data_IF_341740888397
#
_entry.id   IF_341740888397
#
_cell.length_a   1.000
_cell.length_b   1.000
_cell.length_c   1.000
_cell.angle_alpha   90.00
_cell.angle_beta   90.00
_cell.angle_gamma   90.00
#
_symmetry.space_group_name_H-M   'P 1'
#
loop_
_entity.id
_entity.type
_entity.pdbx_description
1 polymer ?
#
# COMPACT_ATOMS: atom_id res chain seq x y z
N UNK A 1 4.07 -0.29 -20.10
CA UNK A 1 3.42 1.44 -19.84
C UNK A 1 4.18 2.48 -20.74
N UNK A 2 3.12 3.37 -21.04
CA UNK A 2 4.15 4.35 -22.11
C UNK A 2 4.80 5.97 -20.71
N UNK A 3 5.65 5.98 -21.88
CA UNK A 3 6.41 7.38 -20.96
C UNK A 3 5.38 8.67 -20.26
N UNK A 4 4.47 8.51 -21.60
CA UNK A 4 3.34 9.77 -21.24
C UNK A 4 2.35 9.33 -19.68
N UNK A 5 1.99 8.34 -20.01
CA UNK A 5 1.12 7.69 -18.61
C UNK A 5 2.32 7.78 -17.44
N UNK A 6 3.41 7.41 -17.39
CA UNK A 6 4.18 7.42 -16.19
C UNK A 6 4.61 9.10 -15.97
N UNK A 7 4.61 9.83 -16.96
CA UNK A 7 5.04 11.19 -16.73
C UNK A 7 3.23 11.91 -15.73
N UNK A 8 2.44 11.81 -16.66
CA UNK A 8 1.18 12.25 -16.35
C UNK A 8 0.74 11.42 -15.05
N UNK A 9 1.19 10.48 -14.48
CA UNK A 9 0.85 9.88 -13.07
C UNK A 9 1.88 10.90 -11.93
N UNK A 10 3.08 11.09 -12.18
CA UNK A 10 4.23 11.61 -11.37
C UNK A 10 3.91 13.16 -11.49
N UNK A 11 3.93 13.78 -12.21
CA UNK A 11 2.98 14.78 -12.04
C UNK A 11 1.87 15.26 -11.51
N UNK A 12 0.58 14.13 -11.13
CA UNK A 12 -0.45 14.68 -10.58
C UNK A 12 -0.62 14.42 -9.10
N UNK A 13 0.75 12.87 -9.07
CA UNK A 13 0.75 12.44 -7.49
C UNK A 13 1.60 13.64 -6.78
N UNK A 14 2.35 14.71 -7.09
CA UNK A 14 2.83 15.87 -7.05
C UNK A 14 2.02 16.96 -7.38
N UNK A 15 0.80 16.89 -7.53
CA UNK A 15 0.10 18.03 -7.89
C UNK A 15 -0.16 18.63 -6.38
N UNK A 16 -0.58 19.97 -6.11
CA UNK A 16 -0.97 20.84 -4.81
C UNK A 16 -2.18 20.22 -4.45
N UNK A 17 -3.03 20.39 -5.35
CA UNK A 17 -4.57 19.84 -5.27
C UNK A 17 -4.74 18.21 -4.43
N UNK A 18 -5.23 18.21 -3.65
CA UNK A 18 -5.11 17.07 -2.68
C UNK A 18 -5.77 15.98 -3.77
N UNK A 19 -7.55 16.53 -4.26
CA UNK A 19 -7.86 15.24 -4.66
C UNK A 19 -7.21 14.85 -6.45
N UNK A 20 -5.97 15.93 -6.63
CA UNK A 20 -5.93 14.81 -7.82
C UNK A 20 -4.84 14.05 -7.21
N UNK A 21 -3.95 14.49 -6.31
CA UNK A 21 -2.97 13.44 -5.63
C UNK A 21 -3.89 12.24 -5.18
N UNK A 22 -4.85 12.20 -4.83
CA UNK A 22 -5.80 10.95 -4.39
C UNK A 22 -6.15 10.11 -5.49
N UNK A 23 -6.56 11.03 -6.36
CA UNK A 23 -7.33 10.35 -7.60
C UNK A 23 -5.71 9.64 -8.31
N UNK A 24 -4.75 10.28 -8.63
CA UNK A 24 -3.63 9.88 -9.98
C UNK A 24 -3.02 8.64 -9.05
N UNK A 25 -3.10 8.68 -7.26
CA UNK A 25 -2.53 7.24 -6.26
C UNK A 25 -3.26 6.81 -6.76
N UNK A 26 -4.74 7.10 -6.33
CA UNK A 26 -5.70 5.40 -6.77
C UNK A 26 -5.87 4.66 -8.62
N UNK A 27 -5.37 5.28 -8.99
CA UNK A 27 -5.41 5.37 -10.79
C UNK A 27 -4.04 4.29 -10.71
N UNK A 28 -3.15 4.85 -10.08
CA UNK A 28 -1.80 4.07 -10.21
C UNK A 28 -1.71 2.91 -9.40
N UNK A 29 -2.43 2.52 -8.50
CA UNK A 29 -2.49 1.61 -7.55
C UNK A 29 -3.05 0.63 -8.25
N UNK A 30 -4.63 1.00 -8.88
CA UNK A 30 -5.10 -0.32 -9.99
C UNK A 30 -4.43 -0.77 -10.71
N UNK A 31 -3.33 0.43 -11.61
CA UNK A 31 -2.76 -0.23 -12.61
C UNK A 31 -1.52 -0.66 -12.15
N UNK A 32 -0.71 -0.39 -11.27
CA UNK A 32 0.42 -1.17 -10.80
C UNK A 32 0.21 -2.81 -10.05
N UNK A 33 -1.38 -2.99 -9.21
CA UNK A 33 -1.66 -4.06 -8.79
C UNK A 33 -2.28 -4.97 -10.43
N UNK A 34 -2.92 -4.73 -11.06
CA UNK A 34 -3.57 -5.45 -12.55
C UNK A 34 -2.77 -6.02 -13.02
N UNK A 35 -1.49 -4.89 -13.42
CA UNK A 35 -0.20 -5.25 -14.33
C UNK A 35 0.71 -6.66 -13.22
N UNK A 36 0.32 -6.27 -11.99
CA UNK A 36 1.54 -7.12 -11.22
C UNK A 36 0.67 -8.84 -11.23
N UNK A 37 -0.60 -8.65 -11.21
CA UNK A 37 -1.38 -10.17 -10.93
C UNK A 37 -1.60 -10.18 -11.86
N UNK A 38 -1.78 -9.76 -13.31
CA UNK A 38 -2.15 -10.43 -14.54
C UNK A 38 -0.62 -10.92 -15.09
N UNK A 39 0.77 -10.52 -15.08
CA UNK A 39 2.19 -10.60 -15.48
C UNK A 39 2.55 -11.75 -14.33
N UNK A 40 2.07 -11.67 -13.20
CA UNK A 40 2.38 -13.00 -12.26
C UNK A 40 2.07 -14.19 -12.79
N UNK A 41 0.43 -14.13 -12.79
CA UNK A 41 -0.43 -15.21 -13.17
C UNK A 41 -0.14 -15.81 -14.53
N UNK A 42 0.43 -15.04 -15.78
CA UNK A 42 0.63 -15.56 -16.97
C UNK A 42 2.50 -16.34 -16.81
N UNK A 43 3.01 -15.63 -15.92
CA UNK A 43 4.32 -16.09 -15.91
C UNK A 43 5.38 -17.05 -14.72
N UNK A 44 4.04 -16.71 -13.44
CA UNK A 44 4.93 -17.68 -12.89
C UNK A 44 3.93 -18.62 -11.93
N UNK A 45 4.65 -20.05 -11.80
CA UNK A 45 4.21 -20.93 -10.98
C UNK A 45 2.87 -20.27 -10.05
N UNK A 46 1.49 -21.24 -10.05
CA UNK A 46 0.89 -20.93 -8.95
C UNK A 46 1.37 -21.46 -7.57
N UNK A 47 1.34 -20.52 -6.63
CA UNK A 47 2.11 -20.52 -5.20
C UNK A 47 3.17 -20.49 -4.61
N UNK A 48 3.91 -20.08 -5.96
CA UNK A 48 5.40 -20.26 -5.51
C UNK A 48 5.55 -18.77 -4.62
N UNK A 49 5.02 -17.78 -4.65
CA UNK A 49 5.39 -16.82 -3.43
C UNK A 49 4.46 -17.67 -1.85
N UNK A 50 3.78 -18.45 -1.79
CA UNK A 50 3.32 -18.95 -0.87
C UNK A 50 4.85 -19.57 0.49
N UNK A 51 3.82 -19.36 1.65
CA UNK A 51 5.10 -19.56 3.11
C UNK A 51 6.36 -18.28 2.81
N UNK A 52 6.59 -17.76 1.78
CA UNK A 52 7.47 -17.27 1.55
C UNK A 52 7.84 -15.90 2.58
N UNK A 53 6.61 -15.47 3.30
CA UNK A 53 6.14 -14.23 4.01
C UNK A 53 7.20 -14.39 5.29
N UNK A 54 8.46 -13.82 5.66
CA UNK A 54 9.25 -13.99 6.52
C UNK A 54 8.58 -14.02 7.79
N UNK A 55 7.65 -13.21 8.41
CA UNK A 55 7.25 -12.32 9.49
C UNK A 55 5.78 -13.42 9.52
N UNK A 56 4.91 -14.17 8.58
CA UNK A 56 3.80 -14.54 8.82
C UNK A 56 3.63 -15.73 9.32
N UNK A 57 4.42 -16.59 8.76
CA UNK A 57 4.80 -17.90 8.67
C UNK A 57 5.15 -18.69 10.26
N UNK A 58 6.07 -17.61 11.02
CA UNK A 58 6.87 -17.17 12.77
C UNK A 58 5.91 -17.03 13.71
N UNK A 59 4.40 -15.94 13.06
CA UNK A 59 3.55 -15.50 13.98
C UNK A 59 2.62 -16.45 14.44
N UNK A 60 2.42 -17.16 15.92
CA UNK A 60 1.45 -17.63 16.46
C UNK A 60 0.42 -16.64 16.74
N UNK A 61 -0.88 -16.65 15.92
CA UNK A 61 -1.94 -15.90 16.21
C UNK A 61 -2.86 -16.48 17.66
N UNK A 62 -2.64 -15.38 18.50
CA UNK A 62 -3.57 -15.30 19.90
C UNK A 62 -5.06 -15.77 18.98
N UNK A 63 -5.48 -16.58 20.32
CA UNK A 63 -7.62 -17.11 19.96
C UNK A 63 -8.28 -16.33 20.67
N UNK A 64 -7.50 -15.16 21.56
CA UNK A 64 -8.69 -14.32 21.90
C UNK A 64 -9.02 -13.13 20.79
N UNK A 65 -9.83 -12.54 20.36
CA UNK A 65 -9.86 -12.04 19.23
C UNK A 65 -9.42 -10.73 19.28
N UNK A 66 -9.45 -9.84 20.56
CA UNK A 66 -8.92 -8.60 20.54
C UNK A 66 -7.41 -8.97 20.44
N UNK A 67 -6.70 -9.65 21.32
CA UNK A 67 -5.16 -9.79 20.90
C UNK A 67 -5.33 -10.04 19.65
N UNK A 68 -5.96 -11.40 18.67
CA UNK A 68 -5.41 -11.40 17.36
C UNK A 68 -5.96 -10.11 16.82
N UNK A 69 -6.83 -9.42 16.67
CA UNK A 69 -6.97 -8.64 15.95
C UNK A 69 -6.28 -7.10 16.33
N UNK A 70 -5.20 -6.85 17.41
CA UNK A 70 -4.33 -6.01 17.85
C UNK A 70 -3.09 -6.55 17.34
N UNK A 71 -2.43 -7.59 17.21
CA UNK A 71 -1.30 -8.59 16.15
C UNK A 71 -1.37 -8.05 14.80
N UNK A 72 -2.81 -8.38 14.28
CA UNK A 72 -3.02 -7.90 12.88
C UNK A 72 -2.58 -6.40 12.50
N UNK A 73 -3.36 -5.95 13.33
CA UNK A 73 -3.36 -4.51 13.15
C UNK A 73 -1.84 -3.87 13.61
N UNK A 74 -1.17 -4.59 14.38
CA UNK A 74 -0.11 -4.05 14.72
C UNK A 74 1.12 -4.56 13.76
N UNK A 75 0.65 -5.58 12.87
CA UNK A 75 1.44 -6.05 11.34
C UNK A 75 1.20 -5.21 10.31
N UNK A 76 -0.05 -4.97 10.09
CA UNK A 76 -0.21 -3.78 9.20
C UNK A 76 -0.16 -2.39 9.17
N UNK A 77 0.30 -1.81 10.16
CA UNK A 77 0.74 -0.59 10.16
C UNK A 77 2.39 -0.36 9.93
N UNK A 78 3.13 -1.93 9.81
CA UNK A 78 4.60 -1.64 9.73
C UNK A 78 4.80 -1.09 8.21
N UNK A 79 3.82 -1.40 6.55
CA UNK A 79 3.68 -0.63 5.80
C UNK A 79 4.01 0.49 5.61
N UNK A 80 2.32 0.80 6.69
CA UNK A 80 1.90 1.90 6.85
C UNK A 80 3.03 3.20 7.46
N UNK A 81 4.05 2.77 8.31
CA UNK A 81 4.94 3.72 8.88
C UNK A 81 6.22 3.94 8.23
N UNK A 82 6.83 2.28 7.19
CA UNK A 82 7.34 2.48 6.09
C UNK A 82 7.24 3.40 5.27
N UNK A 83 5.74 3.36 4.39
CA UNK A 83 5.21 4.42 3.60
C UNK A 83 5.59 5.90 3.82
N UNK A 84 5.17 5.92 5.24
CA UNK A 84 4.97 7.35 5.91
C UNK A 84 6.64 8.13 6.10
N UNK A 85 7.44 6.93 6.99
CA UNK A 85 9.02 7.08 7.28
C UNK A 85 9.51 7.63 5.59
N UNK A 86 9.39 7.06 4.58
CA UNK A 86 9.98 7.13 3.55
C UNK A 86 9.46 8.34 2.58
N UNK A 87 8.45 8.97 3.11
CA UNK A 87 8.16 10.04 2.36
C UNK A 87 8.46 11.04 3.26
N UNK A 88 9.38 11.15 3.74
CA UNK A 88 10.62 12.28 4.70
C UNK A 88 11.42 12.39 3.68
N UNK A 89 11.97 11.34 2.66
CA UNK A 89 12.66 11.80 1.50
C UNK A 89 11.97 11.67 0.11
N UNK A 90 12.35 12.87 -0.71
CA UNK A 90 11.79 12.93 -1.66
C UNK A 90 12.75 12.92 -2.96
N UNK A 91 12.55 12.21 -3.74
CA UNK A 91 13.96 12.20 -5.17
C UNK A 91 13.06 12.86 -6.24
N UNK A 92 14.94 13.32 -6.87
CA UNK A 92 14.53 14.28 -8.15
C UNK A 92 13.75 13.17 -9.21
N UNK A 93 12.78 14.02 -9.90
CA UNK A 93 11.95 12.61 -10.56
C UNK A 93 12.90 12.13 -11.89
N UNK A 94 13.34 11.39 -12.71
CA UNK A 94 14.10 10.77 -13.78
C UNK A 94 13.01 11.24 -15.22
N UNK A 95 11.27 11.23 -15.06
CA UNK A 95 10.57 11.56 -15.55
C UNK A 95 9.94 12.90 -16.00
N UNK A 96 10.08 13.96 -15.10
CA UNK A 96 8.97 14.84 -14.73
C UNK A 96 10.30 15.61 -14.54
N UNK A 97 10.86 16.93 -15.33
CA UNK A 97 11.73 17.59 -14.79
C UNK A 97 11.11 18.77 -13.94
N UNK A 98 12.58 18.68 -12.81
CA UNK A 98 12.22 19.78 -12.11
C UNK A 98 11.12 19.30 -10.96
N UNK A 99 10.67 17.84 -10.89
CA UNK A 99 9.86 17.61 -9.67
C UNK A 99 10.98 17.36 -8.75
N UNK A 100 10.12 16.85 -7.63
CA UNK A 100 10.55 15.89 -6.40
C UNK A 100 9.44 14.84 -6.20
N UNK A 101 9.60 13.85 -6.15
CA UNK A 101 8.87 12.47 -5.67
C UNK A 101 9.15 12.15 -4.12
N UNK A 102 8.10 12.35 -3.26
CA UNK A 102 8.71 11.40 -1.87
C UNK A 102 8.58 10.13 -2.11
N UNK A 103 9.41 9.18 -1.53
CA UNK A 103 10.29 7.96 -1.98
C UNK A 103 8.92 7.01 -1.50
N UNK A 104 7.96 7.63 -0.45
CA UNK A 104 6.85 6.45 0.43
C UNK A 104 5.78 6.14 -0.74
N UNK A 105 5.78 6.83 -1.97
CA UNK A 105 5.19 6.63 -3.53
C UNK A 105 5.68 5.40 -3.69
N UNK A 106 6.99 5.34 -3.96
CA UNK A 106 7.93 4.27 -4.53
C UNK A 106 7.41 3.36 -3.43
N UNK A 107 7.45 3.01 -2.67
CA UNK A 107 7.36 2.02 -1.14
C UNK A 107 5.90 1.62 -1.44
N UNK A 108 4.71 2.50 -1.29
CA UNK A 108 3.25 2.17 -1.54
C UNK A 108 3.14 1.23 -3.09
N UNK A 109 3.75 1.64 -4.41
CA UNK A 109 3.85 0.67 -5.16
C UNK A 109 4.29 -0.58 -5.14
N UNK A 110 5.47 -0.67 -4.27
CA UNK A 110 5.99 -1.78 -4.19
C UNK A 110 4.98 -2.93 -3.30
N UNK A 111 4.78 -2.26 -2.39
CA UNK A 111 3.55 -3.01 -1.89
C UNK A 111 2.58 -3.72 -2.58
N UNK A 112 1.92 -2.82 -3.18
CA UNK A 112 0.95 -2.86 -4.42
C UNK A 112 1.12 -4.05 -5.35
N UNK A 113 2.47 -3.87 -6.13
CA UNK A 113 2.81 -4.82 -6.81
C UNK A 113 3.38 -6.25 -6.29
N UNK A 114 3.81 -5.94 -5.17
CA UNK A 114 4.12 -7.38 -4.13
C UNK A 114 2.56 -8.56 -3.98
N UNK A 115 1.67 -7.26 -3.57
CA UNK A 115 0.38 -7.87 -3.65
C UNK A 115 -0.66 -8.58 -4.83
N UNK A 116 0.01 -7.67 -5.81
CA UNK A 116 -0.76 -7.73 -7.04
C UNK A 116 -0.18 -9.22 -7.48
N UNK A 117 1.19 -9.50 -7.35
CA UNK A 117 2.31 -10.62 -7.42
C UNK A 117 1.24 -11.87 -6.39
N UNK A 118 1.33 -11.58 -5.70
CA UNK A 118 0.57 -12.97 -4.38
C UNK A 118 -0.76 -13.51 -5.01
N UNK A 119 -1.58 -12.17 -5.22
CA UNK A 119 -3.62 -12.67 -5.98
C UNK A 119 -3.21 -13.63 -7.27
N UNK A 120 -2.40 -12.67 -8.21
CA UNK A 120 -2.03 -13.58 -9.51
C UNK A 120 -1.36 -14.82 -9.42
N UNK A 121 -0.49 -15.35 -8.46
CA UNK A 121 0.34 -16.65 -8.50
C UNK A 121 -0.84 -17.35 -7.56
N UNK A 122 -2.23 -16.65 -6.71
CA UNK A 122 -2.70 -17.34 -5.85
C UNK A 122 -1.85 -18.32 -4.66
N UNK A 123 -0.99 -17.06 -3.91
CA UNK A 123 0.02 -17.58 -3.05
C UNK A 123 -0.62 -17.41 -1.45
N UNK A 124 -1.94 -17.01 -0.82
CA UNK A 124 -2.02 -16.91 -0.51
C UNK A 124 -2.04 -17.98 0.82
N UNK A 125 -1.48 -17.54 2.41
CA UNK A 125 -1.70 -18.64 3.46
C UNK A 125 -2.85 -19.74 3.48
N UNK A 126 -3.81 -19.11 3.60
CA UNK A 126 -4.89 -20.50 3.12
C UNK A 126 -5.25 -20.85 2.08
N UNK A 127 -4.89 -21.94 1.96
CA UNK A 127 -4.69 -23.18 0.77
C UNK A 127 -6.25 -23.47 0.61
N UNK A 128 -6.65 -22.46 -0.70
CA UNK A 128 -7.59 -22.71 -1.31
C UNK A 128 -7.29 -23.40 -2.67
N UNK A 129 -8.72 -24.45 -3.42
CA UNK A 129 -8.42 -24.60 -5.12
C UNK A 129 -8.62 -22.64 -6.05
N UNK A 130 -7.29 -22.49 -6.22
CA UNK A 130 -7.08 -21.79 -6.89
C UNK A 130 -8.45 -20.81 -8.12
N UNK A 131 -8.94 -19.82 -7.99
CA UNK A 131 -10.10 -19.57 -8.87
C UNK A 131 -9.86 -19.00 -10.07
N UNK A 132 -10.54 -19.03 -11.04
CA UNK A 132 -10.21 -18.39 -12.57
C UNK A 132 -9.54 -17.32 -12.61
N UNK A 133 -9.07 -16.53 -13.24
CA UNK A 133 -8.63 -15.20 -13.34
C UNK A 133 -9.60 -13.77 -12.84
N UNK A 134 -10.51 -14.25 -13.59
CA UNK A 134 -11.70 -13.30 -13.00
C UNK A 134 -12.09 -12.86 -12.00
N UNK A 135 -12.28 -13.93 -11.14
CA UNK A 135 -12.60 -13.90 -9.41
C UNK A 135 -11.76 -13.34 -8.95
N UNK A 136 -10.28 -13.82 -9.47
CA UNK A 136 -8.88 -12.91 -8.60
C UNK A 136 -8.69 -11.45 -8.86
N UNK A 137 -9.24 -11.18 -9.68
CA UNK A 137 -9.07 -9.66 -10.03
C UNK A 137 -10.16 -8.76 -9.50
N UNK A 138 -11.37 -9.96 -9.14
CA UNK A 138 -12.40 -9.46 -8.07
C UNK A 138 -12.20 -9.53 -6.80
N UNK A 139 -11.13 -10.46 -6.42
CA UNK A 139 -11.06 -10.68 -5.12
C UNK A 139 -10.62 -9.10 -4.44
N UNK A 140 -9.94 -8.58 -4.59
CA UNK A 140 -9.46 -6.79 -4.31
C UNK A 140 -10.69 -6.10 -3.98
N UNK A 141 -12.23 -6.40 -4.20
CA UNK A 141 -13.04 -5.71 -3.89
C UNK A 141 -14.01 -6.60 -2.85
N UNK A 142 -13.41 -7.67 -2.79
CA UNK A 142 -14.34 -8.60 -1.66
C UNK A 142 -14.06 -8.22 -0.10
N UNK A 143 -14.73 -7.08 0.45
CA UNK A 143 -14.19 -6.27 1.54
C UNK A 143 -14.95 -6.75 2.80
N UNK A 144 -16.24 -7.44 1.94
CA UNK A 144 -16.58 -8.39 3.44
C UNK A 144 -15.74 -9.38 4.11
N UNK A 145 -15.01 -10.17 3.31
CA UNK A 145 -14.63 -11.45 3.24
C UNK A 145 -12.88 -11.01 4.10
N UNK A 146 -12.30 -10.28 2.65
CA UNK A 146 -11.12 -9.70 2.98
C UNK A 146 -10.65 -8.24 2.88
N UNK A 147 -9.91 -8.01 3.84
CA UNK A 147 -9.42 -6.51 4.47
C UNK A 147 -9.30 -5.75 3.47
N UNK A 148 -8.19 -6.44 2.43
CA UNK A 148 -7.19 -6.18 1.17
C UNK A 148 -7.49 -4.91 1.05
N UNK A 149 -8.87 -4.40 0.62
CA UNK A 149 -8.91 -3.14 -0.46
C UNK A 149 -8.97 -1.89 0.81
N UNK A 150 -9.74 -1.91 1.84
CA UNK A 150 -9.48 -1.41 3.39
C UNK A 150 -7.95 -1.06 3.68
N UNK A 151 -7.22 -1.98 3.41
CA UNK A 151 -5.80 -1.73 3.91
C UNK A 151 -5.01 -1.09 2.96
N UNK A 152 -5.28 -0.77 1.37
CA UNK A 152 -4.66 -0.42 0.37
C UNK A 152 -5.49 0.89 -0.09
N UNK A 153 -6.53 1.48 0.49
CA UNK A 153 -7.03 2.16 0.81
C UNK A 153 -6.11 3.79 1.65
N UNK A 154 -5.97 2.38 3.11
CA UNK A 154 -5.21 3.39 4.16
C UNK A 154 -3.90 3.95 3.82
N UNK A 155 -3.52 2.31 2.94
CA UNK A 155 -1.74 2.79 2.59
C UNK A 155 -2.32 3.76 1.90
N UNK A 156 -2.85 4.15 0.84
CA UNK A 156 -2.90 5.33 -0.53
C UNK A 156 -2.91 6.56 0.56
N UNK A 157 -4.12 6.59 1.79
CA UNK A 157 -4.55 7.78 2.28
C UNK A 157 -2.87 8.20 3.18
N UNK A 158 -2.32 7.06 3.56
CA UNK A 158 -1.06 8.00 4.58
C UNK A 158 0.06 8.26 3.31
N UNK A 159 0.34 7.07 2.22
CA UNK A 159 1.59 7.68 1.17
C UNK A 159 1.12 9.12 0.41
N UNK A 160 -0.01 9.75 0.35
CA UNK A 160 -0.72 11.04 -0.07
C UNK A 160 -0.87 11.75 0.82
N UNK A 161 -0.91 11.76 1.88
CA UNK A 161 -1.47 13.00 3.18
C UNK A 161 0.39 12.92 3.64
N UNK A 162 1.20 12.10 4.15
CA UNK A 162 2.22 11.88 4.36
C UNK A 162 3.65 12.62 3.65
N UNK A 163 3.14 12.65 2.14
CA UNK A 163 3.97 13.44 1.39
C UNK A 163 4.52 14.93 1.34
N UNK A 164 3.09 15.37 2.40
CA UNK A 164 3.94 16.73 3.03
C UNK A 164 4.65 16.57 3.63
N UNK A 165 4.99 15.84 4.34
CA UNK A 165 5.87 15.58 5.68
C UNK A 165 7.34 15.56 4.66
N UNK A 166 7.24 16.14 3.38
CA UNK A 166 9.16 15.34 3.24
C UNK A 166 10.04 16.64 3.77
N UNK A 167 11.14 16.01 4.29
CA UNK A 167 11.71 16.89 4.80
C UNK A 167 13.32 17.06 4.35
N UNK A 168 13.97 15.83 3.42
CA UNK A 168 14.92 15.86 2.70
C UNK A 168 14.79 15.72 0.62
N UNK A 169 15.39 16.34 -0.08
CA UNK A 169 15.44 16.24 -1.32
C UNK A 169 16.53 15.73 -1.59
N UNK A 170 16.88 14.79 -2.09
CA UNK A 170 18.06 14.00 -2.95
C UNK A 170 17.72 14.46 -4.37
N UNK A 171 19.14 14.43 -5.32
CA UNK A 171 19.48 14.54 -6.61
C UNK A 171 19.46 12.63 -6.79
N UNK A 172 18.99 11.81 -6.21
CA UNK A 172 19.88 10.47 -6.25
C UNK A 172 20.63 10.03 -5.92
N UNK A 173 22.33 11.16 -5.78
CA UNK A 173 23.08 10.60 -5.02
C UNK A 173 23.37 11.34 -3.60
N UNK A 174 22.91 12.51 -3.83
CA UNK A 174 22.53 13.70 -2.59
C UNK A 174 22.06 14.18 -1.85
N UNK A 175 21.79 14.90 -0.67
CA UNK A 175 20.87 15.41 -0.16
C UNK A 175 21.18 17.02 -0.43
N UNK A 176 20.69 17.41 -1.46
CA UNK A 176 20.70 18.87 -1.76
C UNK A 176 19.68 20.12 -1.79
N UNK A 177 18.64 19.33 -1.01
CA UNK A 177 17.93 20.64 0.35
C UNK A 177 17.39 19.82 1.53
N UNK A 178 17.23 20.22 2.45
CA UNK A 178 16.60 19.88 3.64
C UNK A 178 15.69 21.16 4.27
N UNK A 179 14.74 20.58 4.92
CA UNK A 179 13.32 21.62 5.87
C UNK A 179 13.56 20.89 7.04
N UNK A 180 13.45 21.81 8.04
CA UNK A 180 12.79 21.59 9.40
C UNK A 180 11.51 21.09 9.86
N UNK A 181 11.30 20.38 10.55
CA UNK A 181 10.14 19.89 11.40
C UNK A 181 8.85 21.48 11.41
N UNK A 182 9.47 22.42 11.92
CA UNK A 182 8.73 23.39 11.86
C UNK A 182 8.06 24.32 10.86
N UNK A 183 8.95 23.50 9.42
CA UNK A 183 8.74 24.39 8.41
C UNK A 183 7.46 23.47 7.46
N UNK A 184 7.13 22.47 8.23
CA UNK A 184 5.97 21.36 7.96
C UNK A 184 4.72 22.16 8.26
N UNK A 185 3.68 22.89 7.16
CA UNK A 185 2.38 23.04 7.10
C UNK A 185 1.94 22.12 6.09
N UNK A 186 1.39 21.38 7.34
CA UNK A 186 0.07 20.12 6.89
C UNK A 186 -1.41 20.85 7.15
N UNK A 187 -2.38 21.07 5.75
CA UNK A 187 -3.60 21.27 5.81
C UNK A 187 -4.16 20.59 7.02
N UNK A 188 -5.45 20.93 7.95
CA UNK A 188 -6.24 20.02 8.33
C UNK A 188 -7.20 19.00 8.01
N UNK A 189 -7.48 19.29 6.17
CA UNK A 189 -7.67 18.10 5.79
C UNK A 189 -6.94 16.80 5.96
N UNK A 190 -5.90 17.15 5.37
CA UNK A 190 -4.76 16.00 5.15
C UNK A 190 -4.11 15.38 6.53
N UNK A 191 -4.31 15.86 7.59
CA UNK A 191 -4.13 15.40 9.22
C UNK A 191 -5.25 14.64 9.55
N UNK A 192 -6.41 14.75 8.93
CA UNK A 192 -7.71 14.12 9.01
C UNK A 192 -7.45 12.40 8.17
N UNK A 193 -7.08 13.23 6.97
CA UNK A 193 -7.24 11.90 6.40
C UNK A 193 -6.13 11.09 6.31
N UNK A 194 -4.84 11.58 7.11
CA UNK A 194 -4.00 10.85 7.62
C UNK A 194 -4.26 9.64 8.79
N UNK A 195 -4.98 10.20 9.60
CA UNK A 195 -5.80 9.66 10.79
C UNK A 195 -6.89 8.83 10.15
N UNK A 196 -7.40 8.89 9.23
CA UNK A 196 -8.42 8.65 8.55
C UNK A 196 -7.31 6.89 7.66
N UNK A 197 -6.77 6.91 7.45
CA UNK A 197 -5.49 5.69 6.87
C UNK A 197 -5.65 5.11 8.24
N UNK A 198 -4.99 5.66 9.28
CA UNK A 198 -4.35 4.60 10.59
C UNK A 198 -5.66 4.03 10.75
N UNK A 199 -7.50 4.67 11.03
CA UNK A 199 -8.53 3.86 11.61
C UNK A 199 -8.96 2.94 10.22
N UNK A 200 -8.54 3.31 9.13
CA UNK A 200 -9.13 2.12 7.95
C UNK A 200 -7.87 0.63 8.27
N UNK A 201 -7.04 1.22 8.89
CA UNK A 201 -6.19 -0.06 8.89
C UNK A 201 -6.60 -1.29 10.29
N UNK A 202 -7.20 0.08 11.28
CA UNK A 202 -7.65 -0.67 11.88
C UNK A 202 -8.67 -1.42 11.89
N UNK A 203 -10.02 -0.94 11.05
CA UNK A 203 -11.08 -1.77 10.65
C UNK A 203 -10.82 -2.78 9.95
N UNK A 204 -9.59 -2.57 8.88
CA UNK A 204 -9.40 -3.72 8.07
C UNK A 204 -9.07 -4.95 9.12
N UNK A 205 -8.00 -4.62 10.15
CA UNK A 205 -7.61 -5.43 11.30
C UNK A 205 -8.50 -5.95 11.48
N UNK A 206 -9.84 -5.59 12.35
CA UNK A 206 -10.80 -6.06 12.60
C UNK A 206 -11.41 -7.20 11.58
N UNK A 207 -11.66 -6.97 10.39
CA UNK A 207 -12.51 -7.37 9.24
C UNK A 207 -11.73 -8.83 9.26
N UNK A 208 -10.77 -8.58 9.20
CA UNK A 208 -9.48 -10.21 9.02
C UNK A 208 -9.64 -11.01 10.34
N UNK A 209 -9.49 -10.35 12.00
CA UNK A 209 -9.49 -11.18 13.08
C UNK A 209 -10.61 -11.62 12.30
N UNK A 210 -12.09 -11.11 12.63
CA UNK A 210 -13.45 -11.87 12.36
C UNK A 210 -13.60 -13.01 11.42
N UNK A 211 -12.86 -12.72 10.41
CA UNK A 211 -12.43 -14.13 9.32
C UNK A 211 -12.04 -14.80 9.78
N UNK A 212 -10.75 -15.26 10.39
CA UNK A 212 -10.18 -15.76 11.36
C UNK A 212 -10.48 -16.77 11.92
N UNK A 213 -11.36 -16.05 13.15
CA UNK A 213 -12.45 -16.53 14.25
C UNK A 213 -13.27 -17.32 13.75
N UNK A 214 -13.95 -17.10 12.58
CA UNK A 214 -14.79 -17.89 11.85
C UNK A 214 -13.92 -19.14 11.05
N UNK A 215 -12.88 -18.93 10.73
CA UNK A 215 -12.52 -20.14 10.13
C UNK A 215 -11.90 -21.39 11.32
N UNK A 216 -11.72 -20.98 12.25
CA UNK A 216 -10.95 -21.27 13.14
C UNK A 216 -12.47 -22.31 14.50
N UNK A 217 -13.76 -21.51 14.16
CA UNK A 217 -15.01 -21.96 14.99
C UNK A 217 -14.93 -21.31 15.89
N UNK A 218 -13.96 -20.22 16.19
CA UNK A 218 -14.91 -19.00 17.15
C UNK A 218 -15.64 -18.57 17.33
#
# INVERSE_FOLDING_TARGET
>A
MSVRLLRWIVLGITDERLHVRLVRTAVSFLLVYYVAMLGSYLLLPEGILRGRHPIISSLQFSTDPWVMGLQVFAYNIIPACLIAASNLLAERSRIARGVYVPIGYSAFWVLVGLFGAVTGTWSFDVVTTAPPIASRAWHLFDVAHHAGLLEFVGYLLIAVTSSRLVLWYSDGRRIVRSRAWKDIVTPPIEKVLLAGGFAMLLVAAGVEAAAIARLAGL
#
